data_IF_979925521054
#
_entry.id   IF_979925521054
#
_cell.length_a   1.000
_cell.length_b   1.000
_cell.length_c   1.000
_cell.angle_alpha   90.00
_cell.angle_beta   90.00
_cell.angle_gamma   90.00
#
_symmetry.space_group_name_H-M   'P 1'
#
loop_
_entity.id
_entity.type
_entity.pdbx_description
1 polymer ?
#
# COMPACT_ATOMS: atom_id res chain seq x y z
N UNK A 1 5.42 -3.95 15.01
CA UNK A 1 5.45 -2.06 14.75
C UNK A 1 6.08 -1.94 16.36
N UNK A 2 6.83 -1.61 16.77
CA UNK A 2 7.49 -1.34 18.03
C UNK A 2 8.14 0.32 18.22
N UNK A 3 7.28 1.18 19.26
CA UNK A 3 7.37 2.50 19.40
C UNK A 3 8.22 2.90 20.38
N UNK A 4 9.21 3.55 20.38
CA UNK A 4 10.05 4.19 21.23
C UNK A 4 9.96 6.39 21.92
N UNK A 5 8.88 5.85 22.78
CA UNK A 5 8.30 7.41 22.93
C UNK A 5 9.84 8.02 23.56
N UNK A 6 10.90 7.94 24.19
CA UNK A 6 12.10 8.68 24.31
C UNK A 6 12.54 9.09 23.30
N UNK A 7 12.81 8.58 22.53
CA UNK A 7 13.55 8.87 20.96
C UNK A 7 12.54 9.59 20.27
N UNK A 8 11.56 9.40 20.04
CA UNK A 8 10.39 9.35 19.57
C UNK A 8 10.49 8.83 17.80
N UNK A 9 10.77 7.47 17.82
CA UNK A 9 10.79 6.48 16.97
C UNK A 9 9.94 5.72 16.82
N UNK A 10 10.26 5.40 15.77
CA UNK A 10 8.98 3.67 15.17
C UNK A 10 9.69 2.91 14.36
N UNK A 11 10.28 1.63 14.71
CA UNK A 11 10.21 0.73 13.87
C UNK A 11 9.41 -0.54 13.56
N UNK A 12 9.75 -0.74 12.60
CA UNK A 12 8.30 -0.96 11.48
C UNK A 12 9.26 -2.31 10.28
N UNK A 13 8.50 -3.73 11.57
CA UNK A 13 8.85 -4.70 10.35
C UNK A 13 8.02 -5.45 9.16
N UNK A 14 8.09 -5.07 7.87
CA UNK A 14 7.04 -5.71 6.95
C UNK A 14 7.18 -6.83 7.49
N UNK A 15 6.18 -7.74 6.81
CA UNK A 15 5.56 -9.25 6.93
C UNK A 15 6.03 -9.65 5.83
N UNK A 16 6.60 -9.40 4.53
CA UNK A 16 6.16 -9.99 3.44
C UNK A 16 8.27 -9.95 2.90
N UNK A 17 8.88 -8.66 3.53
CA UNK A 17 9.95 -8.32 3.48
C UNK A 17 11.05 -9.02 4.07
N UNK A 18 10.69 -9.40 5.23
CA UNK A 18 11.73 -9.31 6.37
C UNK A 18 12.89 -8.06 6.73
N UNK A 19 12.43 -6.88 6.02
CA UNK A 19 12.82 -5.31 6.21
C UNK A 19 12.68 -4.93 6.93
N UNK A 20 13.58 -4.26 8.14
CA UNK A 20 13.10 -3.50 9.12
C UNK A 20 13.63 -1.79 9.05
N UNK A 21 12.41 -1.04 9.27
CA UNK A 21 12.47 0.21 8.67
C UNK A 21 12.24 0.95 9.88
N UNK A 22 13.65 1.76 10.52
CA UNK A 22 13.38 3.27 11.11
C UNK A 22 12.82 4.30 11.10
N UNK A 23 11.96 5.14 11.31
CA UNK A 23 11.17 6.28 10.85
C UNK A 23 10.86 7.26 12.39
N UNK A 24 11.01 8.20 12.15
CA UNK A 24 10.78 9.30 13.27
C UNK A 24 9.33 9.65 13.35
N UNK A 25 8.84 10.27 14.47
CA UNK A 25 7.34 9.59 15.41
C UNK A 25 6.45 10.32 13.57
N UNK A 26 7.00 11.44 13.20
CA UNK A 26 6.32 12.35 12.47
C UNK A 26 6.50 11.44 10.72
N UNK A 27 7.69 11.29 10.23
CA UNK A 27 7.70 10.30 9.38
C UNK A 27 6.69 9.32 9.24
N UNK A 28 6.60 8.48 10.38
CA UNK A 28 5.64 7.43 10.34
C UNK A 28 4.52 7.60 9.83
N UNK A 29 4.08 8.82 11.13
CA UNK A 29 2.56 9.75 10.36
C UNK A 29 1.98 9.97 9.14
N UNK A 30 2.85 10.94 8.47
CA UNK A 30 2.64 10.95 7.20
C UNK A 30 3.48 9.57 6.10
N UNK A 31 3.70 9.01 6.70
CA UNK A 31 3.64 7.55 5.37
C UNK A 31 2.15 7.05 5.70
N UNK A 32 1.70 6.56 7.15
CA UNK A 32 0.46 5.86 7.01
C UNK A 32 -0.29 6.62 6.44
N UNK A 33 -0.68 8.18 6.66
CA UNK A 33 -1.53 9.02 5.95
C UNK A 33 -1.76 8.90 4.22
N UNK A 34 -0.54 8.88 3.73
CA UNK A 34 -0.24 8.74 2.23
C UNK A 34 -0.51 7.41 1.94
N UNK A 35 -0.79 6.22 2.72
CA UNK A 35 -0.78 5.10 2.62
C UNK A 35 -2.10 4.64 2.19
N UNK A 36 -3.48 5.32 3.21
CA UNK A 36 -4.41 5.85 3.06
C UNK A 36 -5.23 6.12 1.27
N UNK A 37 -5.68 5.51 0.54
CA UNK A 37 -6.31 5.43 -0.78
C UNK A 37 -7.24 6.79 -0.34
N UNK A 38 -7.65 7.59 -1.66
CA UNK A 38 -8.31 8.81 -1.48
C UNK A 38 -9.70 8.15 -1.53
N UNK A 39 -10.63 8.43 -1.76
CA UNK A 39 -12.67 7.76 -1.54
C UNK A 39 -12.67 7.59 -2.78
N UNK A 40 -12.90 6.56 -3.00
CA UNK A 40 -13.47 5.72 -4.47
C UNK A 40 -12.19 5.65 -5.44
N UNK A 41 -10.72 5.63 -4.83
CA UNK A 41 -9.52 4.83 -5.31
C UNK A 41 -9.50 3.26 -5.57
N UNK A 42 -9.96 3.00 -4.57
CA UNK A 42 -9.89 1.68 -4.23
C UNK A 42 -10.83 0.74 -5.10
N UNK A 43 -11.83 1.57 -5.38
CA UNK A 43 -13.11 1.12 -5.97
C UNK A 43 -12.65 1.10 -7.66
N UNK A 44 -11.84 2.00 -8.22
CA UNK A 44 -11.10 2.09 -9.39
C UNK A 44 -10.09 1.06 -9.43
N UNK A 45 -9.15 0.56 -8.60
CA UNK A 45 -7.81 0.05 -8.71
C UNK A 45 -8.65 -1.44 -8.84
N UNK A 46 -9.69 -1.74 -8.36
CA UNK A 46 -9.97 -3.00 -8.24
C UNK A 46 -10.60 -3.32 -9.58
N UNK A 47 -12.09 -2.51 -9.61
CA UNK A 47 -12.75 -2.47 -11.07
C UNK A 47 -12.05 -2.47 -12.22
N UNK A 48 -11.13 -1.53 -12.20
CA UNK A 48 -10.54 -1.36 -13.25
C UNK A 48 -9.12 -2.01 -13.63
N UNK A 49 -8.78 -2.68 -12.50
CA UNK A 49 -7.64 -3.80 -12.75
C UNK A 49 -8.61 -5.51 -13.35
N UNK A 50 -9.85 -5.16 -13.17
CA UNK A 50 -10.61 -7.10 -13.10
C UNK A 50 -11.22 -6.29 -14.54
N UNK A 51 -11.59 -5.23 -14.69
CA UNK A 51 -11.69 -5.27 -16.72
C UNK A 51 -11.04 -5.19 -17.82
N UNK A 52 -10.31 -4.51 -17.71
CA UNK A 52 -8.47 -4.65 -17.85
C UNK A 52 -7.98 -6.28 -18.28
N UNK A 53 -7.90 -6.85 -17.03
CA UNK A 53 -7.69 -8.36 -17.08
C UNK A 53 -9.06 -8.98 -18.11
N UNK A 54 -10.14 -8.62 -18.13
CA UNK A 54 -11.57 -9.23 -18.84
C UNK A 54 -11.20 -8.88 -19.86
N UNK A 55 -11.31 -7.50 -20.68
CA UNK A 55 -10.82 -7.22 -21.74
C UNK A 55 -9.48 -7.72 -22.57
N UNK A 56 -8.74 -8.36 -21.80
CA UNK A 56 -7.61 -8.44 -22.23
C UNK A 56 -7.49 -10.51 -22.92
N UNK A 57 -8.49 -10.88 -21.98
CA UNK A 57 -8.66 -12.46 -22.57
C UNK A 57 -9.62 -12.01 -23.63
N UNK A 58 -10.72 -11.35 -23.83
CA UNK A 58 -11.66 -10.99 -24.70
C UNK A 58 -11.19 -11.10 -26.45
N UNK A 59 -10.02 -10.04 -26.05
CA UNK A 59 -8.44 -10.08 -27.33
C UNK A 59 -8.50 -10.96 -27.65
N UNK A 60 -7.77 -11.78 -26.50
CA UNK A 60 -7.00 -13.01 -27.26
C UNK A 60 -8.04 -13.97 -27.41
N UNK A 61 -9.24 -14.30 -27.03
CA UNK A 61 -9.93 -15.42 -27.56
C UNK A 61 -10.95 -15.02 -28.86
N UNK A 62 -10.96 -13.64 -29.28
CA UNK A 62 -11.34 -12.86 -30.75
C UNK A 62 -10.08 -13.34 -31.47
N UNK A 63 -9.05 -13.91 -31.78
CA UNK A 63 -7.77 -14.18 -32.38
C UNK A 63 -7.32 -15.83 -32.72
#
# INVERSE_FOLDING_TARGET
MEYFPEEAKVTYRSKYSKKEKEFSSLEWMAALCSHIPDRGEQTLRYYGYYSNVIRGKLKKDCR
#
